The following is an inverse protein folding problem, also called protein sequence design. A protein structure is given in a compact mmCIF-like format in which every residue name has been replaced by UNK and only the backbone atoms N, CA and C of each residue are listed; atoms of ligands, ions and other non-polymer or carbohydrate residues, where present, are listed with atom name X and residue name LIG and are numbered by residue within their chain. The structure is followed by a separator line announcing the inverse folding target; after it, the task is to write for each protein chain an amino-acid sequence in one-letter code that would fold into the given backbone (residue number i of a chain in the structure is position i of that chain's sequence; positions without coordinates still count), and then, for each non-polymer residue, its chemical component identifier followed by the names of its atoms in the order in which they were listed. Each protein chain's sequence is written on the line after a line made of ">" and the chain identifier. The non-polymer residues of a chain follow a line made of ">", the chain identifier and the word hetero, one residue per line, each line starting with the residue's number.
data_IF_565356086777
#
_entry.id   IF_565356086777
#
_cell.length_a   1.000
_cell.length_b   1.000
_cell.length_c   1.000
_cell.angle_alpha   90.00
_cell.angle_beta   90.00
_cell.angle_gamma   90.00
#
_symmetry.space_group_name_H-M   'P 1'
#
loop_
_entity.id
_entity.type
_entity.pdbx_description
1 polymer ?
#
# COMPACT_ATOMS: atom_id res chain seq x y z
N UNK A 1 7.82 11.60 23.34
CA UNK A 1 7.27 12.05 22.47
C UNK A 1 7.04 10.92 21.55
N UNK A 2 5.73 10.85 21.60
CA UNK A 2 5.28 9.30 20.62
C UNK A 2 5.63 9.47 19.21
N UNK A 3 6.03 9.08 18.56
CA UNK A 3 6.74 8.97 17.53
C UNK A 3 5.68 9.05 16.55
N UNK A 4 5.43 9.69 15.24
CA UNK A 4 3.85 9.84 14.68
C UNK A 4 3.80 8.13 13.83
N UNK A 5 2.97 7.86 13.90
CA UNK A 5 3.02 6.31 13.71
C UNK A 5 3.22 5.97 11.91
N UNK A 6 3.25 5.56 10.82
CA UNK A 6 3.59 5.01 9.62
C UNK A 6 2.53 4.23 8.98
N UNK A 7 1.71 4.60 8.41
CA UNK A 7 0.86 3.58 7.48
C UNK A 7 1.32 3.42 5.97
N UNK A 8 1.35 2.62 5.56
CA UNK A 8 1.45 2.71 4.13
C UNK A 8 0.44 1.62 3.03
N UNK A 9 -0.45 2.26 2.28
CA UNK A 9 -1.73 1.87 1.85
C UNK A 9 -1.20 1.66 0.27
N UNK A 10 -1.15 0.32 0.10
CA UNK A 10 -1.46 0.23 -1.46
C UNK A 10 -2.39 0.10 -2.19
N UNK A 11 -2.26 0.57 -3.67
CA UNK A 11 -3.46 1.36 -4.34
C UNK A 11 -4.33 3.07 -4.15
N UNK A 12 -2.88 3.03 -3.46
CA UNK A 12 -3.70 4.63 -2.34
C UNK A 12 -4.26 5.84 -3.78
N UNK A 13 -3.72 5.81 -4.86
CA UNK A 13 -3.95 6.77 -5.90
C UNK A 13 -5.48 6.61 -6.89
N UNK A 14 -6.49 5.36 -6.39
CA UNK A 14 -7.54 5.43 -6.62
C UNK A 14 -8.77 5.85 -5.22
N UNK A 15 -9.71 5.66 -6.07
CA UNK A 15 -11.01 6.54 -5.36
C UNK A 15 -10.97 6.29 -3.60
N UNK A 16 -10.88 5.19 -3.60
CA UNK A 16 -11.02 3.78 -1.95
C UNK A 16 -10.18 4.27 -1.26
N UNK A 17 -8.86 4.21 -1.91
CA UNK A 17 -7.30 4.43 -1.90
C UNK A 17 -7.10 6.00 -1.15
N UNK A 18 -7.40 7.02 -1.62
CA UNK A 18 -7.33 8.64 -1.79
C UNK A 18 -8.20 8.10 -0.34
N UNK A 19 -9.53 8.55 0.21
CA UNK A 19 -10.11 8.27 0.95
C UNK A 19 -9.11 7.61 1.91
N UNK A 20 -8.86 6.31 1.94
CA UNK A 20 -8.44 5.53 3.53
C UNK A 20 -6.98 6.71 3.45
N UNK A 21 -6.07 7.16 2.44
CA UNK A 21 -4.66 7.78 2.95
C UNK A 21 -5.16 8.74 3.69
N UNK A 22 -6.30 9.77 3.44
CA UNK A 22 -6.74 10.76 3.71
C UNK A 22 -7.74 10.48 5.25
N UNK A 23 -8.66 9.78 5.20
CA UNK A 23 -8.44 9.13 7.16
C UNK A 23 -7.32 9.00 7.84
N UNK A 24 -6.61 8.31 7.60
CA UNK A 24 -5.51 7.92 8.62
C UNK A 24 -4.23 8.88 8.52
N UNK A 25 -4.58 10.08 7.77
CA UNK A 25 -3.99 11.48 8.11
C UNK A 25 -4.48 12.48 8.96
N UNK A 26 -6.09 12.10 9.33
CA UNK A 26 -6.75 12.79 10.00
C UNK A 26 -6.27 12.27 11.31
N UNK A 27 -6.21 11.06 11.70
CA UNK A 27 -6.09 10.41 13.06
C UNK A 27 -4.19 10.37 13.05
N UNK A 28 -3.42 11.14 12.34
CA UNK A 28 -2.53 11.51 12.86
C UNK A 28 -1.67 10.60 12.17
N UNK A 29 -1.73 9.72 11.31
CA UNK A 29 -0.81 8.61 10.89
C UNK A 29 -0.19 9.59 9.84
N UNK A 30 1.33 9.42 9.88
CA UNK A 30 1.99 9.60 8.41
C UNK A 30 1.81 8.41 7.64
N UNK A 31 1.35 9.02 6.17
CA UNK A 31 0.58 8.15 5.34
C UNK A 31 2.09 8.03 4.07
N UNK A 32 2.22 6.51 3.55
CA UNK A 32 2.70 6.70 2.07
C UNK A 32 2.31 6.07 1.36
N UNK A 33 1.64 6.31 0.37
CA UNK A 33 1.11 6.17 -0.75
C UNK A 33 1.78 5.62 -1.94
N UNK A 34 1.14 4.06 -1.34
CA UNK A 34 1.71 2.93 -2.44
C UNK A 34 0.89 3.23 -4.04
N UNK A 35 2.19 3.39 -5.10
CA UNK A 35 1.16 3.20 -6.48
C UNK A 35 2.49 2.56 -7.86
N UNK A 36 1.87 1.85 -8.60
CA UNK A 36 2.30 1.18 -9.43
C UNK A 36 3.82 2.27 -9.97
N UNK A 37 4.36 1.04 -10.31
CA UNK A 37 5.89 1.64 -10.68
C UNK A 37 5.49 2.63 -11.89
N UNK A 38 6.42 3.87 -12.14
CA UNK A 38 6.32 4.99 -13.36
C UNK A 38 4.46 5.25 -13.34
N UNK A 39 3.73 5.11 -12.26
CA UNK A 39 2.41 6.07 -12.37
C UNK A 39 2.50 7.56 -13.07
N UNK A 40 2.11 7.32 -14.14
CA UNK A 40 1.95 9.17 -14.47
C UNK A 40 1.20 9.96 -14.05
N UNK A 41 0.57 9.96 -13.32
CA UNK A 41 -0.49 10.50 -12.39
C UNK A 41 0.23 10.72 -10.93
N UNK A 42 1.15 10.24 -10.79
CA UNK A 42 2.08 10.36 -9.03
C UNK A 42 1.84 11.64 -8.71
N UNK A 43 2.38 12.31 -9.65
CA UNK A 43 2.84 13.82 -8.95
C UNK A 43 1.33 15.02 -8.85
N UNK A 44 0.51 14.73 -9.91
CA UNK A 44 -0.65 15.53 -10.20
C UNK A 44 -1.25 15.21 -8.86
N UNK A 45 -1.52 14.06 -8.94
CA UNK A 45 -2.04 13.22 -7.62
C UNK A 45 -1.77 13.70 -6.25
N UNK A 46 -0.20 14.10 -5.83
CA UNK A 46 0.03 14.50 -4.80
C UNK A 46 0.22 15.75 -4.78
N UNK A 47 -0.22 16.76 -5.52
CA UNK A 47 -0.34 18.29 -5.54
C UNK A 47 -1.79 18.22 -5.35
N UNK A 48 -2.72 17.57 -5.49
CA UNK A 48 -4.48 17.54 -5.47
C UNK A 48 -4.84 17.22 -3.99
N UNK A 49 -3.46 16.07 -3.37
CA UNK A 49 -3.76 15.63 -2.25
C UNK A 49 -3.34 17.34 -1.16
N UNK A 50 -2.22 17.51 -1.42
CA UNK A 50 -1.50 18.87 -1.07
C UNK A 50 -2.48 19.84 -1.13
N UNK A 51 -3.27 20.22 -2.13
CA UNK A 51 -4.32 21.15 -2.51
C UNK A 51 -5.37 21.15 -1.10
N UNK A 52 -5.52 20.16 -0.88
CA UNK A 52 -6.39 19.39 0.56
C UNK A 52 -6.36 19.15 1.55
N UNK A 53 -5.02 19.65 1.64
CA UNK A 53 -4.25 20.13 3.28
C UNK A 53 -3.29 18.56 3.73
N UNK A 54 -3.41 17.62 2.83
CA UNK A 54 -2.36 16.49 2.93
C UNK A 54 -1.23 16.65 2.43
N UNK A 55 -0.45 15.95 3.31
CA UNK A 55 1.19 16.18 3.20
C UNK A 55 1.40 14.37 3.00
N UNK A 56 1.56 13.66 1.99
CA UNK A 56 1.41 12.35 1.84
C UNK A 56 2.74 12.27 1.28
N UNK A 57 3.62 11.06 1.85
CA UNK A 57 4.51 10.55 0.91
C UNK A 57 4.21 9.04 0.00
N UNK A 58 4.98 9.09 -0.92
CA UNK A 58 4.72 8.32 -2.40
C UNK A 58 5.82 7.32 -2.42
N UNK A 59 5.25 6.00 -2.40
CA UNK A 59 6.25 5.05 -3.11
C UNK A 59 6.13 4.10 -4.44
N UNK A 60 6.65 3.56 -5.33
CA UNK A 60 6.28 2.39 -6.07
C UNK A 60 6.59 0.90 -5.55
N UNK A 61 4.94 0.25 -6.15
CA UNK A 61 5.22 -0.96 -5.51
C UNK A 61 4.53 -1.89 -7.05
N UNK A 62 5.17 -2.41 -6.83
CA UNK A 62 5.41 -3.51 -7.60
C UNK A 62 4.00 -4.55 -6.99
N UNK A 63 3.07 -4.85 -7.83
CA UNK A 63 1.66 -6.11 -7.26
C UNK A 63 2.22 -7.38 -7.77
N UNK A 64 2.72 -7.45 -9.08
CA UNK A 64 2.69 -8.64 -10.03
C UNK A 64 4.03 -9.30 -9.38
N UNK A 65 4.85 -8.97 -8.75
CA UNK A 65 6.62 -9.17 -8.59
C UNK A 65 6.18 -9.07 -6.90
N UNK A 66 6.05 -10.23 -6.59
CA UNK A 66 6.09 -10.33 -5.25
C UNK A 66 7.76 -10.38 -4.20
N UNK A 67 8.91 -10.48 -5.30
CA UNK A 67 10.65 -10.31 -5.03
C UNK A 67 10.72 -8.86 -4.64
N UNK A 68 10.00 -8.12 -5.14
CA UNK A 68 9.83 -6.67 -4.98
C UNK A 68 9.72 -6.12 -3.30
N UNK A 69 8.87 -6.30 -2.74
CA UNK A 69 8.28 -6.30 -1.58
C UNK A 69 9.38 -6.11 -0.32
N UNK A 70 10.37 -7.19 0.12
CA UNK A 70 10.64 -6.90 1.07
C UNK A 70 11.82 -5.65 0.53
N UNK A 71 12.19 -5.15 -0.34
CA UNK A 71 13.14 -3.95 -0.61
C UNK A 71 12.63 -2.93 -0.20
N UNK A 72 11.66 -2.59 -0.84
CA UNK A 72 10.60 -1.72 -0.76
C UNK A 72 10.16 -1.24 0.43
N UNK A 73 10.37 -2.64 1.54
CA UNK A 73 9.79 -2.33 3.51
C UNK A 73 11.07 -1.95 3.89
N UNK A 74 12.19 -2.65 3.80
CA UNK A 74 13.16 -2.00 4.04
C UNK A 74 13.66 -0.65 3.52
N UNK A 75 14.06 -0.22 2.64
CA UNK A 75 13.76 1.44 1.89
C UNK A 75 12.98 2.13 3.00
N UNK A 76 11.93 1.46 2.94
CA UNK A 76 10.85 2.61 3.77
C UNK A 76 11.24 2.62 5.31
N UNK A 77 11.49 1.03 5.44
CA UNK A 77 12.48 1.16 6.82
C UNK A 77 13.16 2.25 7.70
N UNK A 78 14.19 2.36 6.36
CA UNK A 78 15.50 2.95 6.29
C UNK A 78 14.98 4.34 6.81
N UNK A 79 14.61 5.19 5.31
CA UNK A 79 14.33 6.12 4.92
C UNK A 79 12.94 6.76 6.15
N UNK A 80 11.74 6.68 6.21
CA UNK A 80 10.82 7.04 6.84
C UNK A 80 10.73 6.23 8.31
N UNK A 81 11.02 5.47 8.47
CA UNK A 81 10.86 4.68 9.70
C UNK A 81 10.35 3.25 9.77
N UNK A 82 9.71 2.89 10.76
CA UNK A 82 9.02 1.41 10.87
C UNK A 82 7.46 1.61 10.30
N UNK A 83 6.62 0.95 9.42
CA UNK A 83 6.16 0.81 9.12
C UNK A 83 4.82 0.24 10.08
N UNK A 84 3.62 0.67 10.94
CA UNK A 84 3.17 -0.12 11.82
C UNK A 84 1.43 -0.67 11.57
N UNK A 85 1.07 -0.09 10.08
CA UNK A 85 -0.09 -0.02 9.53
C UNK A 85 0.04 -0.37 7.66
N UNK A 86 -0.14 -1.73 7.74
CA UNK A 86 -0.39 -1.97 6.22
C UNK A 86 -1.90 -2.15 5.52
N UNK A 87 -2.53 -1.13 5.11
CA UNK A 87 -3.17 -1.70 3.81
C UNK A 87 -3.47 -1.99 2.68
N UNK A 88 -3.70 -3.12 2.90
CA UNK A 88 -3.83 -3.89 1.34
C UNK A 88 -5.24 -3.64 0.64
N UNK A 89 -4.79 -2.31 -0.26
CA UNK A 89 -6.42 -2.01 -0.89
C UNK A 89 -5.82 -1.99 -2.81
N UNK A 90 -4.64 -2.51 -3.37
CA UNK A 90 -4.28 -2.42 -4.05
C UNK A 90 -5.33 -3.49 -4.72
N UNK A 91 -6.41 -3.25 -5.74
CA UNK A 91 -6.74 -3.96 -6.68
C UNK A 91 -6.79 -3.93 -8.42
N UNK A 92 -7.17 -5.07 -9.05
CA UNK A 92 -6.72 -5.18 -10.18
C UNK A 92 -7.92 -5.60 -10.96
N UNK A 93 -9.07 -4.72 -11.44
CA UNK A 93 -10.47 -5.41 -12.50
C UNK A 93 -10.39 -5.26 -13.33
N UNK A 94 -10.40 -6.41 -14.19
CA UNK A 94 -10.16 -6.22 -15.42
C UNK A 94 -11.69 -6.61 -16.08
N UNK A 95 -12.78 -5.61 -16.49
CA UNK A 95 -13.90 -5.98 -17.12
C UNK A 95 -14.10 -6.33 -18.46
N UNK A 96 -14.13 -7.56 -18.54
CA UNK A 96 -14.44 -8.30 -19.78
C UNK A 96 -16.10 -9.31 -19.99
N UNK A 97 -16.80 -9.27 -21.22
CA UNK A 97 -17.66 -10.45 -21.40
C UNK A 97 -17.01 -11.91 -20.80
N UNK A 98 -18.12 -12.40 -19.98
CA UNK A 98 -17.68 -13.89 -20.11
C UNK A 98 -16.55 -14.99 -20.61
N UNK A 99 -17.45 -14.56 -22.20
CA UNK A 99 -16.92 -15.25 -23.14
C UNK A 99 -15.32 -14.43 -23.97
N UNK A 100 -14.84 -13.41 -23.34
CA UNK A 100 -13.71 -13.17 -23.80
C UNK A 100 -13.03 -13.19 -22.83
N UNK A 101 -12.35 -13.82 -21.53
CA UNK A 101 -11.99 -13.60 -20.60
C UNK A 101 -10.79 -15.16 -21.12
N UNK A 102 -9.77 -15.13 -21.28
CA UNK A 102 -8.90 -15.86 -21.68
C UNK A 102 -8.42 -16.39 -20.56
N UNK A 103 -8.30 -18.15 -20.32
CA UNK A 103 -7.76 -18.83 -19.13
C UNK A 103 -6.44 -17.85 -18.50
N UNK A 104 -6.05 -17.69 -19.32
CA UNK A 104 -4.74 -16.35 -17.95
C UNK A 104 -4.94 -15.50 -17.80
N UNK A 105 -6.71 -14.90 -18.35
CA UNK A 105 -6.95 -13.87 -17.28
C UNK A 105 -7.36 -14.08 -16.02
N UNK A 106 -8.18 -15.25 -15.34
CA UNK A 106 -8.64 -15.79 -14.61
C UNK A 106 -7.72 -15.72 -13.37
N UNK A 107 -6.46 -16.58 -13.91
CA UNK A 107 -5.49 -16.75 -12.94
C UNK A 107 -4.85 -15.14 -11.71
N UNK A 108 -5.06 -14.20 -13.43
CA UNK A 108 -4.29 -12.84 -12.68
C UNK A 108 -5.16 -12.50 -11.81
N UNK A 109 -7.04 -12.23 -12.05
CA UNK A 109 -7.69 -11.16 -10.94
C UNK A 109 -7.74 -12.37 -9.99
N UNK A 110 -7.63 -13.40 -9.67
CA UNK A 110 -7.82 -14.41 -8.44
C UNK A 110 -6.72 -14.24 -7.60
N UNK A 111 -5.26 -14.25 -8.01
CA UNK A 111 -3.84 -13.98 -7.47
C UNK A 111 -3.86 -12.51 -6.83
N UNK A 112 -4.43 -11.84 -7.49
CA UNK A 112 -3.90 -10.46 -6.98
C UNK A 112 -4.46 -9.68 -5.56
N UNK A 113 -5.71 -9.84 -5.31
CA UNK A 113 -6.41 -9.64 -4.06
C UNK A 113 -6.37 -10.38 -2.88
N UNK A 114 -6.66 -11.65 -3.20
CA UNK A 114 -6.75 -13.00 -1.72
C UNK A 114 -5.10 -13.38 -1.47
N UNK A 115 -4.29 -13.72 -2.46
CA UNK A 115 -2.95 -14.00 -2.44
C UNK A 115 -2.23 -13.39 -2.08
N UNK A 116 -2.38 -12.24 -2.84
CA UNK A 116 -0.95 -11.48 -2.93
C UNK A 116 -1.10 -10.37 -1.00
N UNK A 117 -2.49 -10.01 -0.82
CA UNK A 117 -2.89 -9.61 0.15
C UNK A 117 -1.73 -10.80 1.40
N UNK A 118 -2.71 -11.57 1.64
CA UNK A 118 -2.02 -12.57 2.22
C UNK A 118 -0.59 -12.67 2.41
N UNK A 119 0.13 -12.59 1.26
CA UNK A 119 1.60 -12.63 0.99
C UNK A 119 1.76 -10.89 1.78
N UNK A 120 1.82 -10.39 1.19
CA UNK A 120 1.86 -9.07 1.99
C UNK A 120 1.96 -8.91 3.45
N UNK A 121 1.05 -9.82 4.16
CA UNK A 121 0.71 -9.44 5.49
C UNK A 121 1.54 -10.49 5.65
N UNK A 122 2.03 -11.88 5.51
CA UNK A 122 3.04 -12.62 5.80
C UNK A 122 4.48 -11.98 5.66
N UNK A 123 4.90 -11.36 4.51
CA UNK A 123 6.34 -10.52 4.71
C UNK A 123 6.03 -9.39 5.71
N UNK A 124 5.19 -8.62 5.91
CA UNK A 124 4.87 -7.10 6.46
C UNK A 124 5.08 -8.27 8.48
N UNK A 125 4.43 -9.29 8.70
CA UNK A 125 4.15 -9.31 10.52
C UNK A 125 5.29 -9.73 10.67
N UNK A 126 6.48 -9.97 10.53
CA UNK A 126 7.99 -10.10 11.57
C UNK A 126 8.21 -9.11 11.66
N UNK A 127 7.63 -7.79 10.95
CA UNK A 127 8.21 -6.62 10.85
C UNK A 127 7.42 -5.70 12.62
N UNK A 128 6.50 -6.31 12.25
CA UNK A 128 5.20 -5.56 13.42
C UNK A 128 5.36 -6.37 14.84
N UNK A 129 5.58 -7.73 14.54
CA UNK A 129 4.95 -8.50 15.46
C UNK A 129 6.46 -8.58 16.70
N UNK A 130 7.46 -8.05 15.99
CA UNK A 130 8.61 -8.14 17.22
C UNK A 130 8.23 -6.76 17.97
N UNK A 131 7.58 -5.44 17.96
CA UNK A 131 7.37 -4.53 18.39
C UNK A 131 5.91 -4.41 19.44
N UNK A 132 4.97 -5.56 18.82
CA UNK A 132 3.81 -5.23 20.14
C UNK A 132 3.96 -6.05 21.27
N UNK A 133 5.07 -7.30 20.95
CA UNK A 133 5.29 -7.99 21.97
C UNK A 133 6.25 -7.05 23.69
N UNK A 134 6.56 -6.00 23.05
CA UNK A 134 7.20 -5.19 24.14
C UNK A 134 6.06 -4.41 24.90
N UNK A 135 4.79 -4.33 24.61
CA UNK A 135 4.11 -3.56 25.67
C UNK A 135 3.39 -4.37 26.37
N UNK A 136 3.54 -5.34 26.97
CA UNK A 136 3.19 -6.55 27.12
C UNK A 136 3.79 -7.50 28.58
N UNK A 137 4.77 -6.78 28.16
CA UNK A 137 6.20 -6.72 29.75
C UNK A 137 5.77 -5.95 30.54
#
# INVERSE_FOLDING_TARGET
>A
MPTQKIAFVAGAMGGMGAAICQSLARDGLRVIAGCPPRFRFKDEWLATQRALGFDFLSEEHEISDDSKLPPLLERIGREFGPVEMLVNNAEMTHFRNLSAIADSSHARVVSIEPVEGAYRTRVWYPNMATRHHSAYQ
#
